data_IF_308297436074
#
_entry.id   IF_308297436074
#
_cell.length_a   1.000
_cell.length_b   1.000
_cell.length_c   1.000
_cell.angle_alpha   90.00
_cell.angle_beta   90.00
_cell.angle_gamma   90.00
#
_symmetry.space_group_name_H-M   'P 1'
#
loop_
_entity.id
_entity.type
_entity.pdbx_description
1 polymer ?
#
# COMPACT_ATOMS: atom_id res chain seq x y z
N UNK A 1 -12.92 -31.55 -17.32
CA UNK A 1 -11.54 -30.99 -17.29
C UNK A 1 -11.73 -29.65 -17.44
N UNK A 2 -10.71 -28.68 -17.29
CA UNK A 2 -10.92 -27.35 -17.18
C UNK A 2 -11.04 -26.60 -18.67
N UNK A 3 -12.08 -25.79 -19.11
CA UNK A 3 -12.12 -25.37 -20.59
C UNK A 3 -10.70 -24.70 -20.93
N UNK A 4 -10.41 -24.94 -21.94
CA UNK A 4 -9.35 -24.61 -22.55
C UNK A 4 -9.76 -22.99 -23.18
N UNK A 5 -9.23 -21.86 -22.33
CA UNK A 5 -9.29 -20.62 -23.43
C UNK A 5 -9.10 -20.80 -24.88
N UNK A 6 -9.96 -20.10 -25.61
CA UNK A 6 -10.18 -19.82 -27.42
C UNK A 6 -8.79 -18.68 -27.80
N UNK A 7 -8.26 -18.55 -28.73
CA UNK A 7 -7.45 -18.04 -28.98
C UNK A 7 -7.60 -16.47 -28.86
N UNK A 8 -8.97 -16.03 -29.20
CA UNK A 8 -9.67 -14.73 -28.96
C UNK A 8 -9.25 -14.09 -27.40
N UNK A 9 -9.66 -15.21 -26.78
CA UNK A 9 -9.58 -14.91 -25.61
C UNK A 9 -7.84 -14.73 -24.72
N UNK A 10 -7.19 -15.26 -25.44
CA UNK A 10 -5.66 -15.00 -24.93
C UNK A 10 -5.36 -14.08 -25.38
N UNK A 11 -5.60 -13.20 -26.37
CA UNK A 11 -5.33 -12.08 -27.26
C UNK A 11 -5.90 -11.25 -26.49
N UNK A 12 -7.19 -10.85 -25.90
CA UNK A 12 -7.56 -9.96 -24.91
C UNK A 12 -6.94 -9.97 -23.72
N UNK A 13 -6.68 -11.15 -23.00
CA UNK A 13 -6.14 -11.23 -21.36
C UNK A 13 -4.50 -10.28 -22.51
N UNK A 14 -3.82 -10.89 -23.17
CA UNK A 14 -2.31 -10.47 -23.39
C UNK A 14 -2.57 -8.63 -23.85
N UNK A 15 -4.05 -7.92 -24.46
CA UNK A 15 -4.08 -7.10 -24.04
C UNK A 15 -4.03 -6.20 -22.96
N UNK A 16 -5.12 -6.91 -21.85
CA UNK A 16 -5.28 -5.99 -20.87
C UNK A 16 -4.28 -5.94 -19.70
N UNK A 17 -3.19 -7.46 -20.26
CA UNK A 17 -1.78 -7.29 -19.19
C UNK A 17 -0.96 -6.29 -19.66
N UNK A 18 -0.63 -6.04 -20.91
CA UNK A 18 -0.10 -5.05 -21.66
C UNK A 18 -0.73 -3.28 -21.35
N UNK A 19 -1.80 -3.53 -21.44
CA UNK A 19 -2.03 -1.94 -21.01
C UNK A 19 -1.63 -1.77 -19.09
N UNK A 20 -2.01 -2.82 -18.81
CA UNK A 20 -1.72 -2.85 -17.33
C UNK A 20 -0.64 -2.16 -16.58
N UNK A 21 0.22 -3.60 -17.61
CA UNK A 21 2.12 -3.13 -17.47
C UNK A 21 2.57 -1.51 -18.00
N UNK A 22 1.69 -1.11 -19.00
CA UNK A 22 1.88 0.07 -19.42
C UNK A 22 1.81 1.57 -18.49
N UNK A 23 0.45 0.78 -17.87
CA UNK A 23 0.14 1.96 -16.80
C UNK A 23 0.88 2.17 -15.85
N UNK A 24 1.39 0.91 -15.18
CA UNK A 24 1.94 0.79 -13.79
C UNK A 24 3.82 1.05 -13.95
N UNK A 25 4.16 1.27 -15.22
CA UNK A 25 5.05 1.60 -15.78
C UNK A 25 5.53 3.11 -15.82
N UNK A 26 3.77 3.59 -16.42
CA UNK A 26 3.69 5.34 -16.78
C UNK A 26 4.21 5.93 -14.47
N UNK A 27 3.13 5.18 -13.77
CA UNK A 27 2.80 5.43 -12.78
C UNK A 27 4.28 5.39 -11.70
N UNK A 28 4.61 4.33 -11.86
CA UNK A 28 5.82 4.11 -11.08
C UNK A 28 7.08 5.20 -11.81
N UNK A 29 7.29 5.36 -13.43
CA UNK A 29 8.27 7.06 -13.66
C UNK A 29 7.91 7.93 -13.41
N UNK A 30 6.58 8.39 -12.70
CA UNK A 30 6.23 9.68 -12.61
C UNK A 30 6.43 9.87 -11.19
N UNK A 31 6.15 8.36 -9.99
CA UNK A 31 7.04 8.49 -8.74
C UNK A 31 8.16 9.20 -8.14
N UNK A 32 9.36 8.23 -9.68
CA UNK A 32 10.82 8.35 -9.42
C UNK A 32 11.43 9.53 -9.68
N UNK A 33 10.35 10.00 -10.97
CA UNK A 33 10.57 11.98 -11.10
C UNK A 33 10.41 12.57 -9.83
N UNK A 34 9.76 12.43 -8.67
CA UNK A 34 9.60 13.14 -7.84
C UNK A 34 10.76 13.35 -6.72
N UNK A 35 11.71 12.29 -6.98
CA UNK A 35 12.74 12.42 -5.79
C UNK A 35 12.69 11.48 -4.56
N UNK A 36 13.21 12.27 -3.46
CA UNK A 36 12.97 11.79 -2.41
C UNK A 36 11.38 12.26 -2.06
N UNK A 37 10.75 10.93 -1.73
CA UNK A 37 9.16 10.78 -1.49
C UNK A 37 9.23 10.87 0.16
N UNK A 38 10.03 10.51 0.98
CA UNK A 38 10.11 9.91 2.31
C UNK A 38 11.63 10.13 2.89
N UNK A 39 12.02 10.34 4.19
CA UNK A 39 12.98 10.11 4.71
C UNK A 39 13.38 8.83 5.19
N UNK A 40 14.82 8.87 4.63
CA UNK A 40 15.06 7.61 4.75
C UNK A 40 14.95 6.52 6.22
N UNK A 41 14.97 5.12 6.21
CA UNK A 41 14.26 4.54 7.26
C UNK A 41 12.70 4.64 7.29
N UNK A 42 11.69 5.01 5.95
CA UNK A 42 10.36 4.86 6.57
C UNK A 42 10.11 3.88 5.65
N UNK A 43 9.09 3.33 6.36
CA UNK A 43 8.41 1.62 5.69
C UNK A 43 6.92 1.97 6.56
N UNK A 44 6.33 0.97 5.34
CA UNK A 44 5.27 0.61 5.80
C UNK A 44 4.79 -0.77 6.17
N UNK A 45 4.58 -0.63 7.52
CA UNK A 45 4.29 -1.81 8.35
C UNK A 45 2.94 -2.46 8.50
N UNK A 46 2.63 -3.69 8.51
CA UNK A 46 1.44 -4.16 8.35
C UNK A 46 1.37 -5.50 9.21
N UNK A 47 0.48 -4.88 10.27
CA UNK A 47 0.63 -5.87 11.93
C UNK A 47 -1.11 -6.12 12.23
N UNK A 48 -1.30 -7.14 12.12
CA UNK A 48 -2.34 -7.90 13.18
C UNK A 48 -2.45 -7.66 14.21
N UNK A 49 -3.87 -6.63 14.60
CA UNK A 49 -4.36 -6.65 16.22
C UNK A 49 -5.57 -7.74 16.41
N UNK A 50 -5.23 -8.52 17.40
CA UNK A 50 -5.91 -9.01 18.48
C UNK A 50 -7.37 -8.07 19.02
N UNK A 51 -8.60 -8.07 18.50
CA UNK A 51 -9.55 -7.64 19.43
C UNK A 51 -10.17 -8.95 20.04
N UNK A 52 -10.92 -8.70 21.23
CA UNK A 52 -11.63 -9.54 22.37
C UNK A 52 -12.57 -10.44 20.87
N UNK A 53 -13.11 -10.06 20.17
CA UNK A 53 -14.22 -11.25 19.45
C UNK A 53 -13.55 -10.99 17.73
N UNK A 54 -12.56 -10.09 16.98
CA UNK A 54 -12.13 -10.30 15.87
C UNK A 54 -10.54 -10.16 15.41
N UNK A 55 -9.76 -10.29 14.63
CA UNK A 55 -8.42 -9.85 14.04
C UNK A 55 -9.00 -8.95 13.20
N UNK A 56 -7.52 -7.83 13.18
CA UNK A 56 -7.68 -6.75 12.28
C UNK A 56 -6.68 -6.52 11.88
N UNK A 57 -6.66 -6.23 10.71
CA UNK A 57 -4.73 -5.81 10.20
C UNK A 57 -4.89 -4.74 9.70
N UNK A 58 -3.95 -3.66 10.50
CA UNK A 58 -3.73 -2.20 10.68
C UNK A 58 -2.17 -2.21 9.64
N UNK A 59 -2.62 -1.18 8.92
CA UNK A 59 -1.01 -0.13 8.20
C UNK A 59 -1.07 1.09 8.91
N UNK A 60 0.48 1.13 9.29
CA UNK A 60 1.12 1.87 9.79
C UNK A 60 2.61 2.36 9.01
N UNK A 61 2.35 4.30 9.09
CA UNK A 61 3.67 4.58 8.22
C UNK A 61 4.11 4.73 9.47
N UNK A 62 6.16 3.95 9.28
CA UNK A 62 7.08 3.76 10.30
C UNK A 62 7.86 4.43 9.45
N UNK A 63 8.66 5.51 10.87
CA UNK A 63 9.83 5.90 10.66
C UNK A 63 10.99 6.02 11.90
N UNK A 64 12.33 5.75 11.45
CA UNK A 64 13.81 5.60 11.97
C UNK A 64 13.01 6.72 13.45
N UNK A 65 13.11 8.13 12.60
CA UNK A 65 12.77 9.37 13.49
C UNK A 65 11.58 9.66 14.22
N UNK A 66 11.28 10.25 14.81
CA UNK A 66 10.26 10.88 15.22
C UNK A 66 9.70 12.10 14.10
N UNK A 67 9.19 11.65 13.06
CA UNK A 67 8.90 12.73 11.83
C UNK A 67 7.23 12.84 11.95
N UNK A 68 6.10 11.88 12.22
CA UNK A 68 4.93 12.02 12.37
C UNK A 68 4.25 13.18 13.22
N UNK A 69 3.65 13.83 13.26
CA UNK A 69 3.33 15.62 14.21
C UNK A 69 2.10 14.18 14.82
N UNK A 70 1.86 14.57 16.35
CA UNK A 70 0.57 13.80 17.18
C UNK A 70 -0.38 14.67 17.21
N UNK A 71 -1.71 13.81 16.71
CA UNK A 71 -3.21 14.85 16.94
C UNK A 71 -3.29 15.51 18.10
N UNK A 72 -2.81 15.13 19.01
CA UNK A 72 -3.13 16.17 20.40
C UNK A 72 -2.34 17.13 20.94
N UNK A 73 -1.10 17.06 20.44
CA UNK A 73 -0.40 17.94 20.94
C UNK A 73 0.56 18.61 20.32
N UNK A 74 1.08 19.58 20.41
CA UNK A 74 1.71 20.79 19.26
C UNK A 74 3.12 20.41 19.84
N UNK A 75 3.85 20.44 18.93
CA UNK A 75 5.34 20.04 19.02
C UNK A 75 5.64 18.52 19.58
N UNK A 76 4.72 17.62 19.89
CA UNK A 76 5.19 16.46 19.92
C UNK A 76 5.16 15.50 18.28
N UNK A 77 6.30 14.71 18.06
CA UNK A 77 6.14 13.60 17.22
C UNK A 77 6.36 12.47 17.62
N UNK A 78 6.01 11.86 16.97
CA UNK A 78 6.06 10.22 16.62
C UNK A 78 6.53 9.57 15.55
N UNK A 79 7.38 8.70 15.85
CA UNK A 79 8.12 7.28 14.73
C UNK A 79 6.54 6.56 14.05
N UNK A 80 5.56 6.78 14.51
CA UNK A 80 4.67 5.98 13.99
C UNK A 80 4.03 6.88 13.67
N UNK A 81 2.54 6.60 11.91
CA UNK A 81 1.40 7.06 12.01
C UNK A 81 0.29 6.28 11.90
N UNK A 82 -0.52 5.56 11.94
CA UNK A 82 -1.96 5.02 11.32
C UNK A 82 -2.53 5.79 10.10
N UNK A 83 -2.35 4.52 9.51
CA UNK A 83 -2.88 4.51 7.96
C UNK A 83 -4.30 3.89 7.78
N UNK A 84 -5.42 4.55 7.69
CA UNK A 84 -6.49 4.71 7.39
C UNK A 84 -7.40 4.38 8.46
N UNK A 85 -8.89 4.31 8.30
CA UNK A 85 -9.81 3.71 9.61
C UNK A 85 -9.80 2.52 10.17
N UNK A 86 -9.46 2.42 11.30
CA UNK A 86 -9.42 0.83 11.93
C UNK A 86 -10.83 0.21 11.46
N UNK A 87 -10.13 -1.27 11.39
CA UNK A 87 -10.97 -2.69 11.01
C UNK A 87 -11.29 -3.13 9.91
N UNK A 88 -10.40 -2.31 8.43
CA UNK A 88 -10.62 -3.04 7.71
C UNK A 88 -10.96 -4.69 7.25
N UNK A 89 -11.82 -5.69 6.97
CA UNK A 89 -11.69 -6.76 7.68
C UNK A 89 -10.97 -7.38 6.77
N UNK A 90 -10.31 -8.58 7.34
CA UNK A 90 -9.60 -9.41 6.56
C UNK A 90 -10.38 -9.69 4.61
N UNK A 91 -9.13 -9.77 4.17
CA UNK A 91 -9.29 -10.18 2.31
C UNK A 91 -9.03 -11.66 2.81
#
# INVERSE_FOLDING_TARGET
MPKRETPEEIDHRAQRIQAAIAELSRLRADIEAQGDLAPNGCYIARYQARGQKHRYWYYQLRANEAIFPKTNKHHEYSRFQHLGKAGSPAH
#
